data_IF_253776906651
#
_entry.id   IF_253776906651
#
_cell.length_a   1.000
_cell.length_b   1.000
_cell.length_c   1.000
_cell.angle_alpha   90.00
_cell.angle_beta   90.00
_cell.angle_gamma   90.00
#
_symmetry.space_group_name_H-M   'P 1'
#
loop_
_entity.id
_entity.type
_entity.pdbx_description
1 polymer ?
#
# COMPACT_ATOMS: atom_id res chain seq x y z
N UNK A 1 3.25 5.92 9.50
CA UNK A 1 2.40 6.79 8.75
C UNK A 1 2.69 8.40 9.37
N UNK A 2 3.28 8.29 10.29
CA UNK A 2 3.01 10.10 10.89
C UNK A 2 4.56 11.03 9.88
N UNK A 3 5.63 10.03 9.59
CA UNK A 3 6.66 10.45 8.92
C UNK A 3 6.12 10.83 7.66
N UNK A 4 5.16 9.88 6.87
CA UNK A 4 4.94 10.55 5.67
C UNK A 4 3.94 11.19 5.78
N UNK A 5 2.76 11.47 6.46
CA UNK A 5 1.85 12.45 6.51
C UNK A 5 2.96 14.02 6.89
N UNK A 6 4.00 14.06 7.63
CA UNK A 6 4.39 15.51 7.79
C UNK A 6 4.92 15.72 6.22
N UNK A 7 5.88 14.84 5.88
CA UNK A 7 6.57 15.07 4.17
C UNK A 7 5.23 15.27 3.54
N UNK A 8 4.15 14.43 3.18
CA UNK A 8 3.16 14.87 2.43
C UNK A 8 2.57 16.02 2.47
N UNK A 9 2.75 16.53 3.59
CA UNK A 9 1.73 18.15 4.24
C UNK A 9 2.93 18.93 3.54
N UNK A 10 3.89 19.02 3.47
CA UNK A 10 5.06 19.71 2.76
C UNK A 10 4.76 20.01 1.91
N UNK A 11 3.92 18.73 1.49
CA UNK A 11 4.10 18.79 -0.59
C UNK A 11 3.04 19.32 -0.99
N UNK A 12 1.90 19.76 -0.13
CA UNK A 12 0.62 20.38 0.41
C UNK A 12 -0.67 19.35 -1.78
N UNK A 13 -0.60 18.05 -1.86
CA UNK A 13 -1.44 17.85 -2.20
C UNK A 13 -2.51 18.23 -2.37
N UNK A 14 -3.57 18.38 -3.27
CA UNK A 14 -4.89 18.44 -2.93
C UNK A 14 -5.94 17.55 -2.53
N UNK A 15 -5.62 15.95 -2.14
CA UNK A 15 -6.25 14.82 -1.77
C UNK A 15 -5.05 13.88 -1.89
N UNK A 16 -5.21 12.97 -0.96
CA UNK A 16 -4.56 11.56 -0.18
C UNK A 16 -5.08 10.43 -0.35
N UNK A 17 -4.54 9.42 -1.13
CA UNK A 17 -5.35 8.48 -1.22
C UNK A 17 -4.00 7.20 -0.46
N UNK A 18 -5.01 6.25 0.17
CA UNK A 18 -4.28 5.16 1.05
C UNK A 18 -5.07 4.00 0.17
N UNK A 19 -3.86 2.54 0.04
CA UNK A 19 -4.23 1.90 -1.62
C UNK A 19 -4.40 0.52 -0.69
N UNK A 20 -4.59 0.35 0.67
CA UNK A 20 -4.70 -0.62 1.76
C UNK A 20 -3.79 -0.93 2.29
N UNK A 21 -3.98 -2.09 3.16
CA UNK A 21 -2.96 -2.80 4.16
C UNK A 21 -2.47 -1.82 5.22
N UNK A 22 -3.54 -1.28 5.89
CA UNK A 22 -3.61 -0.11 6.77
C UNK A 22 -3.31 -0.79 8.20
N UNK A 23 -3.40 -2.03 8.31
CA UNK A 23 -3.29 -3.02 9.23
C UNK A 23 -2.41 -4.19 9.17
N UNK A 24 -2.17 -5.05 9.57
CA UNK A 24 -0.77 -6.20 9.47
C UNK A 24 -0.08 -6.75 10.52
N UNK A 25 1.08 -5.96 9.96
CA UNK A 25 2.36 -6.20 10.59
C UNK A 25 2.60 -5.30 11.86
N UNK A 26 2.27 -4.13 11.82
CA UNK A 26 3.10 -2.99 12.57
C UNK A 26 2.02 -3.12 14.18
N UNK A 27 2.66 -2.55 14.83
CA UNK A 27 2.73 -2.50 16.56
C UNK A 27 1.46 -1.35 16.79
N UNK A 28 0.65 -0.51 15.70
CA UNK A 28 0.39 0.49 16.10
C UNK A 28 -1.33 0.56 14.91
N UNK A 29 -1.97 -0.32 14.95
CA UNK A 29 -3.11 -0.88 13.88
C UNK A 29 -4.30 0.75 14.57
N UNK A 30 -4.47 0.40 15.84
CA UNK A 30 -5.40 1.90 16.06
C UNK A 30 -5.39 3.17 15.67
N UNK A 31 -3.74 3.68 15.98
CA UNK A 31 -3.35 5.15 15.52
C UNK A 31 -3.22 5.08 13.96
N UNK A 32 -2.84 4.27 13.28
CA UNK A 32 -2.82 3.98 11.70
C UNK A 32 -4.19 4.53 11.28
N UNK A 33 -5.23 3.58 11.76
CA UNK A 33 -6.29 3.89 11.08
C UNK A 33 -6.91 4.74 11.47
N UNK A 34 -6.97 5.27 12.71
CA UNK A 34 -7.26 6.91 12.77
C UNK A 34 -6.58 8.16 11.80
N UNK A 35 -5.45 7.71 11.62
CA UNK A 35 -4.49 8.62 11.08
C UNK A 35 -4.63 8.90 9.61
N UNK A 36 -5.18 7.32 9.02
CA UNK A 36 -6.13 7.02 7.66
C UNK A 36 -6.95 7.54 7.53
N UNK A 37 -7.95 7.70 8.57
CA UNK A 37 -9.26 8.18 8.24
C UNK A 37 -9.44 9.73 8.41
N UNK A 38 -8.61 10.58 8.70
CA UNK A 38 -8.02 11.48 9.38
C UNK A 38 -7.89 12.03 7.90
N UNK A 39 -6.88 11.59 7.33
CA UNK A 39 -5.78 12.49 6.89
C UNK A 39 -5.86 11.97 5.17
N UNK A 40 -6.79 10.94 5.17
CA UNK A 40 -6.81 10.74 3.21
C UNK A 40 -8.33 10.54 3.09
N UNK A 41 -8.64 11.60 2.06
CA UNK A 41 -9.77 11.67 1.23
C UNK A 41 -10.20 9.76 1.07
N UNK A 42 -9.54 9.01 0.84
CA UNK A 42 -10.03 7.69 0.54
C UNK A 42 -9.24 6.65 0.73
N UNK A 43 -9.53 5.53 1.69
CA UNK A 43 -8.89 4.57 1.43
C UNK A 43 -9.48 3.47 0.76
N UNK A 44 -8.49 2.52 0.35
CA UNK A 44 -8.91 0.89 -0.35
C UNK A 44 -8.83 -0.16 0.56
N UNK A 45 -9.68 -1.19 0.78
CA UNK A 45 -9.49 -2.52 1.54
C UNK A 45 -8.08 -3.26 1.10
N UNK A 46 -6.93 -3.81 1.62
CA UNK A 46 -6.32 -4.20 1.38
C UNK A 46 -6.44 -6.01 2.07
N UNK A 47 -5.81 -6.90 1.70
CA UNK A 47 -5.63 -8.21 1.99
C UNK A 47 -5.61 -8.53 3.23
N UNK A 48 -4.54 -7.39 4.68
CA UNK A 48 -4.46 -7.74 5.98
C UNK A 48 -5.87 -7.03 6.27
N UNK A 49 -6.56 -5.75 5.73
CA UNK A 49 -7.54 -5.06 6.36
C UNK A 49 -8.82 -6.14 6.12
N UNK A 50 -9.08 -6.80 4.76
CA UNK A 50 -10.16 -8.06 4.53
C UNK A 50 -9.78 -9.06 5.64
N UNK A 51 -8.71 -9.81 5.78
CA UNK A 51 -8.12 -10.54 6.51
C UNK A 51 -8.40 -10.55 7.98
N UNK A 52 -8.33 -9.12 8.62
CA UNK A 52 -8.98 -9.20 9.69
C UNK A 52 -10.51 -8.85 10.26
N UNK A 53 -11.11 -8.81 9.00
CA UNK A 53 -12.39 -8.53 9.34
C UNK A 53 -13.24 -9.88 8.91
N UNK A 54 -12.79 -11.03 8.13
CA UNK A 54 -12.77 -12.30 8.19
C UNK A 54 -11.63 -13.14 7.71
N UNK A 55 -11.55 -14.10 8.95
CA UNK A 55 -10.40 -15.22 8.85
C UNK A 55 -10.36 -16.08 7.45
N UNK A 56 -11.84 -15.80 6.55
CA UNK A 56 -11.55 -16.57 5.26
C UNK A 56 -10.88 -16.25 4.00
N UNK A 57 -10.80 -14.86 4.72
CA UNK A 57 -9.78 -14.44 3.18
C UNK A 57 -8.16 -13.71 3.68
N UNK A 58 -8.03 -14.54 4.57
CA UNK A 58 -6.36 -15.16 5.30
C UNK A 58 -5.74 -16.77 4.72
N UNK A 59 -6.65 -16.91 3.40
CA UNK A 59 -5.91 -18.22 2.69
C UNK A 59 -5.35 -17.84 2.03
N UNK A 60 -3.49 -18.66 2.17
CA UNK A 60 -2.87 -18.82 1.77
C UNK A 60 -1.29 -17.67 2.35
N UNK A 61 -1.91 -16.89 3.21
CA UNK A 61 -0.83 -16.19 4.31
C UNK A 61 -0.04 -17.13 4.62
N UNK A 62 1.47 -16.68 4.85
CA UNK A 62 2.19 -17.39 5.31
C UNK A 62 2.08 -17.04 6.64
N UNK A 63 2.95 -18.21 7.53
CA UNK A 63 3.13 -18.28 8.87
C UNK A 63 3.31 -17.11 9.80
N UNK A 64 3.93 -16.42 8.98
CA UNK A 64 4.37 -14.97 10.36
C UNK A 64 3.40 -13.93 9.44
N UNK A 65 2.72 -14.09 8.39
CA UNK A 65 1.16 -12.59 8.14
C UNK A 65 0.17 -13.12 8.94
N UNK A 66 0.24 -14.79 9.30
CA UNK A 66 -1.18 -15.50 10.77
C UNK A 66 -0.89 -14.90 11.59
N UNK A 67 0.43 -15.03 12.32
CA UNK A 67 0.34 -14.26 13.94
C UNK A 67 0.43 -13.37 13.90
N UNK A 68 0.56 -12.44 12.88
CA UNK A 68 0.85 -11.27 12.87
C UNK A 68 -0.80 -10.37 12.79
N UNK A 69 -1.69 -10.98 12.46
CA UNK A 69 -3.32 -11.58 12.25
C UNK A 69 -4.09 -11.45 13.26
N UNK A 70 -3.27 -12.86 14.13
CA UNK A 70 -3.73 -13.08 15.54
C UNK A 70 -3.57 -12.09 16.30
N UNK A 71 -2.43 -11.44 16.52
CA UNK A 71 -1.52 -10.25 17.09
C UNK A 71 -2.89 -9.25 16.71
N UNK A 72 -2.81 -8.78 15.48
CA UNK A 72 -3.42 -7.67 15.03
C UNK A 72 -5.43 -7.94 15.29
N UNK A 73 -5.91 -8.85 15.46
CA UNK A 73 -7.63 -9.24 16.12
C UNK A 73 -7.42 -9.35 17.89
N UNK A 74 -6.38 -9.65 18.35
CA UNK A 74 -6.97 -9.41 19.65
C UNK A 74 -6.33 -7.88 20.25
N UNK A 75 -5.38 -7.25 19.48
CA UNK A 75 -5.23 -5.71 19.77
C UNK A 75 -6.61 -4.65 19.33
N UNK A 76 -7.21 -5.22 18.25
CA UNK A 76 -8.55 -4.69 17.47
C UNK A 76 -9.78 -5.25 18.32
N UNK A 77 -9.53 -6.01 19.57
CA UNK A 77 -10.91 -7.12 19.91
C UNK A 77 -12.18 -5.81 19.40
N UNK A 78 -13.06 -6.19 18.46
CA UNK A 78 -14.43 -5.43 18.30
C UNK A 78 -15.40 -5.42 19.69
N UNK A 79 -15.08 -5.76 20.57
CA UNK A 79 -15.60 -5.55 21.83
C UNK A 79 -15.22 -4.66 23.22
N UNK A 80 -14.14 -3.84 22.29
CA UNK A 80 -13.28 -3.09 23.31
C UNK A 80 -14.08 -2.15 22.31
N UNK A 81 -14.95 -0.99 23.56
CA UNK A 81 -15.79 0.19 22.66
C UNK A 81 -14.97 0.70 21.88
N UNK A 82 -13.62 1.35 22.22
CA UNK A 82 -12.95 2.33 21.12
C UNK A 82 -12.40 1.82 20.04
N UNK A 83 -12.80 0.30 19.42
CA UNK A 83 -12.64 -0.44 18.02
C UNK A 83 -13.76 -0.65 17.36
N UNK A 84 -14.80 -0.48 18.07
CA UNK A 84 -15.86 -0.74 16.99
C UNK A 84 -16.37 0.71 15.77
N UNK A 85 -16.00 1.80 16.10
CA UNK A 85 -15.92 3.08 15.28
C UNK A 85 -14.87 2.33 14.47
N UNK A 86 -13.69 1.99 14.68
CA UNK A 86 -12.31 1.60 14.09
C UNK A 86 -12.74 0.35 12.73
N UNK A 87 -13.56 -0.55 13.33
CA UNK A 87 -14.09 -2.07 12.45
C UNK A 87 -15.06 -1.61 11.46
N UNK A 88 -16.43 -0.64 11.96
CA UNK A 88 -17.31 0.08 11.33
C UNK A 88 -16.55 0.46 10.00
N UNK A 89 -15.49 1.36 10.15
CA UNK A 89 -15.04 2.29 9.16
C UNK A 89 -13.94 1.47 8.14
N UNK A 90 -13.29 0.35 8.76
CA UNK A 90 -12.75 -0.59 8.42
C UNK A 90 -14.06 -1.39 7.02
N UNK A 91 -14.80 -1.59 7.58
CA UNK A 91 -15.96 -2.63 6.96
C UNK A 91 -16.02 -1.71 5.69
N UNK A 92 -16.07 -0.62 5.84
CA UNK A 92 -16.78 0.14 4.64
C UNK A 92 -15.36 0.84 3.46
N UNK A 93 -14.75 -0.48 4.01
CA UNK A 93 -13.29 0.05 2.59
C UNK A 93 -13.90 -0.72 1.45
N UNK A 94 -13.31 -0.22 0.14
CA UNK A 94 -13.68 -0.79 -1.14
C UNK A 94 -12.70 -1.33 -1.61
N UNK A 95 -12.19 -2.25 -2.40
CA UNK A 95 -11.10 -3.50 -3.09
C UNK A 95 -10.67 -2.20 -4.29
N UNK A 96 -11.09 -1.15 -4.85
CA UNK A 96 -11.10 -0.92 -6.13
C UNK A 96 -11.98 0.53 -5.94
N UNK A 97 -11.03 1.65 -6.81
CA UNK A 97 -11.97 2.71 -7.35
C UNK A 97 -11.07 2.97 -8.61
N UNK A 98 -12.37 3.56 -9.54
CA UNK A 98 -11.89 5.00 -10.30
C UNK A 98 -12.24 6.20 -9.48
N UNK A 99 -10.89 6.93 -10.36
CA UNK A 99 -10.63 8.67 -9.61
C UNK A 99 -10.77 9.30 -10.72
N UNK A 100 -11.38 10.35 -10.98
CA UNK A 100 -11.79 11.35 -11.81
C UNK A 100 -11.26 12.33 -11.23
N UNK A 101 -10.01 12.99 -11.14
CA UNK A 101 -9.19 14.08 -10.92
C UNK A 101 -10.03 15.50 -10.38
N UNK A 102 -10.97 15.61 -11.77
CA UNK A 102 -11.64 16.75 -12.10
C UNK A 102 -10.12 17.62 -13.26
N UNK A 103 -11.22 18.80 -13.51
CA UNK A 103 -9.93 19.67 -14.35
C UNK A 103 -9.44 19.49 -15.41
N UNK A 104 -9.79 18.70 -15.76
CA UNK A 104 -9.27 18.15 -17.61
C UNK A 104 -8.20 17.11 -17.20
N UNK A 105 -7.47 16.73 -16.00
CA UNK A 105 -6.75 15.53 -15.87
C UNK A 105 -7.48 14.34 -16.10
N UNK A 106 -7.07 12.97 -16.40
CA UNK A 106 -7.81 11.77 -16.68
C UNK A 106 -7.64 11.27 -15.91
N UNK A 107 -8.91 10.50 -15.74
CA UNK A 107 -9.36 9.39 -14.53
C UNK A 107 -8.22 8.50 -14.26
N UNK A 108 -7.69 7.92 -12.96
CA UNK A 108 -7.15 7.24 -12.82
C UNK A 108 -8.32 5.59 -11.71
N UNK A 109 -7.06 4.36 -12.10
CA UNK A 109 -7.93 3.55 -11.39
C UNK A 109 -6.69 3.17 -10.17
N UNK A 110 -7.37 2.87 -9.10
CA UNK A 110 -6.54 2.64 -8.02
C UNK A 110 -7.03 1.24 -7.41
N UNK A 111 -6.37 0.30 -6.71
CA UNK A 111 -6.55 -0.87 -6.66
C UNK A 111 -5.27 -1.14 -5.58
N UNK A 112 -5.59 -2.46 -5.03
CA UNK A 112 -4.96 -2.70 -3.70
C UNK A 112 -3.23 -3.40 -4.48
N UNK A 113 -3.78 -4.63 -5.05
CA UNK A 113 -3.16 -5.46 -5.60
C UNK A 113 -2.96 -5.78 -6.94
N UNK A 114 -3.82 -5.95 -8.05
CA UNK A 114 -3.97 -5.96 -9.46
C UNK A 114 -5.47 -5.38 -9.94
N UNK A 115 -5.50 -5.25 -11.18
CA UNK A 115 -6.59 -5.16 -12.03
C UNK A 115 -7.72 -6.01 -11.62
N UNK A 116 -7.18 -7.40 -12.17
CA UNK A 116 -7.56 -8.45 -12.30
C UNK A 116 -8.07 -9.14 -11.17
N UNK A 117 -7.45 -8.86 -9.52
CA UNK A 117 -8.34 -9.40 -8.75
C UNK A 117 -7.39 -8.33 -7.68
N UNK A 118 -8.23 -7.02 -7.54
CA UNK A 118 -7.81 -5.66 -6.34
C UNK A 118 -7.54 -5.99 -5.39
N UNK A 119 -7.11 -7.47 -4.76
CA UNK A 119 -7.14 -7.41 -3.14
C UNK A 119 -6.02 -8.34 -3.14
N UNK A 120 -5.79 -9.50 -3.70
CA UNK A 120 -4.84 -10.28 -3.57
C UNK A 120 -3.51 -10.86 -4.33
N UNK A 121 -3.62 -10.32 -5.69
CA UNK A 121 -3.13 -10.60 -6.43
C UNK A 121 -1.21 -10.03 -6.81
N UNK A 122 -0.18 -10.91 -6.67
CA UNK A 122 1.00 -10.03 -7.10
C UNK A 122 1.28 -10.03 -8.49
N UNK A 123 1.65 -8.74 -8.88
CA UNK A 123 2.95 -8.40 -9.78
C UNK A 123 3.90 -8.21 -9.37
N UNK A 124 4.90 -9.12 -9.37
CA UNK A 124 5.86 -8.90 -9.08
C UNK A 124 7.25 -8.34 -10.06
N UNK A 125 8.30 -7.70 -9.15
CA UNK A 125 9.51 -6.91 -10.41
C UNK A 125 10.12 -7.80 -10.97
N UNK A 126 9.99 -9.31 -10.82
CA UNK A 126 10.46 -10.48 -11.95
C UNK A 126 9.75 -10.33 -12.56
N UNK A 127 8.37 -10.31 -13.05
CA UNK A 127 7.69 -10.75 -14.34
C UNK A 127 8.11 -10.04 -15.39
N UNK A 128 8.37 -11.05 -16.32
CA UNK A 128 8.57 -10.67 -17.69
C UNK A 128 8.08 -9.79 -18.51
N UNK A 129 8.10 -9.12 -18.94
CA UNK A 129 6.80 -8.06 -20.47
C UNK A 129 6.29 -8.82 -20.57
N UNK A 130 6.54 -10.20 -21.62
CA UNK A 130 5.73 -10.57 -22.69
C UNK A 130 4.72 -11.82 -20.89
N UNK A 131 4.77 -11.64 -19.81
CA UNK A 131 4.37 -12.49 -19.16
C UNK A 131 2.44 -12.38 -19.21
N UNK A 132 2.22 -13.92 -19.03
CA UNK A 132 0.48 -13.96 -19.27
C UNK A 132 -0.18 -12.84 -18.34
N UNK A 133 0.05 -13.25 -17.05
CA UNK A 133 -0.68 -12.69 -15.73
C UNK A 133 -0.57 -10.78 -16.38
N UNK A 134 0.99 -10.05 -16.80
CA UNK A 134 0.91 -9.14 -17.10
C UNK A 134 -0.14 -8.20 -18.12
N UNK A 135 0.01 -8.89 -19.23
CA UNK A 135 -1.01 -9.08 -19.88
C UNK A 135 -2.34 -8.91 -19.28
N UNK A 136 -3.04 -9.80 -18.95
CA UNK A 136 -4.05 -10.10 -18.46
C UNK A 136 -4.96 -8.60 -17.49
N UNK A 137 -4.00 -8.67 -17.00
CA UNK A 137 -3.72 -6.87 -15.86
C UNK A 137 -4.30 -5.82 -16.46
N UNK A 138 -3.22 -5.60 -18.01
CA UNK A 138 -3.66 -4.73 -19.02
C UNK A 138 -4.91 -4.08 -19.72
N UNK A 139 -4.90 -6.04 -20.06
CA UNK A 139 -6.53 -6.11 -20.78
C UNK A 139 -7.84 -5.90 -19.88
N UNK A 140 -7.58 -5.70 -18.36
CA UNK A 140 -8.79 -5.60 -17.82
C UNK A 140 -9.03 -4.36 -16.87
N UNK A 141 -7.47 -3.45 -16.73
CA UNK A 141 -7.21 -2.00 -16.44
C UNK A 141 -8.33 -0.80 -17.08
N UNK A 142 -9.10 -0.64 -15.86
CA UNK A 142 -10.21 0.11 -16.21
C UNK A 142 -9.75 1.98 -16.87
N UNK A 143 -8.39 2.17 -16.67
CA UNK A 143 -7.89 3.50 -17.30
C UNK A 143 -6.66 3.21 -17.89
N UNK A 144 -5.68 4.14 -17.85
CA UNK A 144 -4.60 4.15 -19.02
C UNK A 144 -3.67 3.85 -17.36
N UNK A 145 -3.75 4.44 -16.58
CA UNK A 145 -2.90 4.69 -15.20
C UNK A 145 -4.12 3.94 -14.05
N UNK A 146 -3.07 2.71 -13.71
CA UNK A 146 -3.31 2.06 -12.56
C UNK A 146 -2.85 2.23 -11.32
N UNK A 147 -3.38 2.67 -10.34
CA UNK A 147 -1.87 2.49 -8.63
C UNK A 147 -2.53 1.13 -8.06
N UNK A 148 -1.46 0.71 -8.17
CA UNK A 148 -1.55 -0.39 -7.01
C UNK A 148 0.16 -0.38 -6.05
N UNK A 149 -0.44 -1.08 -4.52
CA UNK A 149 0.48 -1.40 -3.98
C UNK A 149 1.01 -3.29 -3.83
N UNK A 150 0.58 -3.40 -2.48
CA UNK A 150 0.45 -5.03 -1.80
C UNK A 150 2.14 -5.78 -2.20
N UNK A 151 2.93 -5.38 -2.86
CA UNK A 151 4.23 -6.26 -3.09
C UNK A 151 5.20 -5.31 -2.36
N UNK A 152 5.02 -3.79 -2.25
CA UNK A 152 5.95 -3.02 -1.49
C UNK A 152 7.22 -3.03 -2.03
N UNK A 153 7.49 -2.86 -3.16
CA UNK A 153 8.94 -2.41 -4.24
C UNK A 153 7.88 -1.04 -5.39
N UNK A 154 8.69 -0.22 -4.85
CA UNK A 154 7.94 1.28 -5.32
C UNK A 154 8.82 1.08 -7.24
N UNK A 155 7.81 1.21 -8.02
CA UNK A 155 7.83 0.97 -9.41
C UNK A 155 7.22 1.16 -10.38
N UNK A 156 6.79 0.53 -11.58
CA UNK A 156 6.03 0.92 -12.84
C UNK A 156 6.40 -0.48 -13.55
N UNK A 157 5.40 -0.58 -14.14
CA UNK A 157 5.39 -1.89 -15.79
C UNK A 157 4.78 -0.92 -16.74
N UNK A 158 5.24 -0.35 -17.43
CA UNK A 158 4.83 0.08 -18.85
C UNK A 158 4.28 -0.98 -19.43
N UNK A 159 3.11 -0.65 -20.80
CA UNK A 159 2.20 -1.91 -21.82
C UNK A 159 3.64 -2.46 -21.99
N UNK A 160 3.66 -3.40 -22.01
CA UNK A 160 4.60 -4.58 -22.97
C UNK A 160 5.94 -4.25 -22.18
N UNK A 161 6.34 -3.56 -21.26
CA UNK A 161 7.76 -3.30 -20.88
C UNK A 161 8.03 -4.44 -19.48
N UNK A 162 9.29 -4.70 -18.83
CA UNK A 162 9.55 -4.73 -18.08
C UNK A 162 8.94 -3.63 -16.63
N UNK A 163 8.92 -4.40 -15.34
CA UNK A 163 9.41 -3.64 -14.74
C UNK A 163 10.63 -2.72 -14.27
N UNK A 164 10.04 -1.40 -14.24
CA UNK A 164 11.23 -0.64 -13.76
C UNK A 164 10.96 0.27 -12.16
N UNK A 165 12.07 -0.15 -11.26
CA UNK A 165 12.11 0.37 -9.83
C UNK A 165 12.49 1.69 -9.76
N UNK A 166 11.32 1.94 -9.17
CA UNK A 166 11.85 3.87 -8.55
C UNK A 166 13.01 3.86 -7.64
N UNK A 167 14.45 4.29 -8.00
CA UNK A 167 15.52 3.97 -7.52
C UNK A 167 15.99 5.48 -6.71
N UNK A 168 16.87 5.65 -5.39
CA UNK A 168 16.96 6.83 -4.81
C UNK A 168 16.08 7.79 -3.94
N UNK A 169 16.31 8.83 -3.45
CA UNK A 169 15.71 9.38 -2.45
C UNK A 169 14.33 9.87 -3.14
N UNK A 170 14.58 10.31 -4.75
CA UNK A 170 13.28 10.56 -5.17
C UNK A 170 13.13 10.29 -6.77
N UNK A 171 12.44 9.53 -7.14
CA UNK A 171 12.14 9.31 -8.62
C UNK A 171 10.91 9.56 -9.65
N UNK A 172 11.09 10.63 -10.76
CA UNK A 172 10.55 10.80 -11.41
C UNK A 172 10.10 10.31 -12.64
N UNK A 173 8.97 9.67 -12.94
CA UNK A 173 7.93 9.09 -14.19
C UNK A 173 7.69 10.15 -14.94
N UNK A 174 8.39 10.69 -16.21
CA UNK A 174 7.14 11.15 -17.25
C UNK A 174 6.46 10.34 -17.72
N UNK A 175 5.01 10.34 -17.83
CA UNK A 175 3.93 9.69 -18.07
C UNK A 175 3.50 9.89 -19.81
N UNK A 176 4.49 9.05 -20.13
CA UNK A 176 3.80 8.81 -21.87
C UNK A 176 2.24 9.61 -22.35
N UNK A 177 1.85 10.18 -23.49
CA UNK A 177 0.35 10.19 -24.07
C UNK A 177 0.29 8.36 -24.59
N UNK A 178 -0.74 8.26 -23.99
CA UNK A 178 -1.41 6.88 -24.76
C UNK A 178 -0.82 5.54 -24.25
N UNK A 179 0.26 5.86 -23.50
CA UNK A 179 0.83 4.85 -22.94
C UNK A 179 0.38 4.17 -21.71
N UNK A 180 -0.13 2.90 -21.40
CA UNK A 180 -0.74 2.35 -20.04
C UNK A 180 0.65 2.18 -19.30
N UNK A 181 -0.31 1.97 -17.87
CA UNK A 181 1.09 2.19 -17.19
C UNK A 181 0.42 1.74 -15.32
N UNK A 182 0.82 0.44 -14.72
CA UNK A 182 0.14 -0.07 -14.15
C UNK A 182 1.88 0.54 -12.92
N UNK A 183 1.02 1.11 -11.73
CA UNK A 183 2.29 2.07 -11.15
C UNK A 183 1.83 1.58 -9.72
N UNK A 184 3.28 0.92 -8.95
CA UNK A 184 3.43 0.46 -7.61
C UNK A 184 3.77 1.97 -7.11
N UNK A 185 2.83 2.37 -6.05
CA UNK A 185 3.42 3.22 -5.18
C UNK A 185 4.22 3.00 -4.01
N UNK A 186 4.67 1.54 -3.65
CA UNK A 186 5.16 1.47 -2.91
C UNK A 186 4.52 1.04 -1.74
N UNK A 187 5.74 1.50 -0.07
CA UNK A 187 5.51 0.87 1.11
C UNK A 187 5.45 1.76 2.05
N UNK A 188 4.45 2.61 2.88
CA UNK A 188 4.57 3.29 3.90
C UNK A 188 5.47 2.73 5.47
N UNK A 189 4.67 1.38 5.55
CA UNK A 189 5.13 0.85 6.98
C UNK A 189 6.20 -0.38 7.09
N UNK A 190 6.15 -1.04 5.24
CA UNK A 190 7.15 -2.02 5.41
C UNK A 190 7.78 -2.61 3.80
N UNK A 191 8.61 -1.34 3.66
CA UNK A 191 9.15 -1.71 2.56
C UNK A 191 9.62 -3.12 2.55
N UNK A 192 9.94 -3.33 0.74
CA UNK A 192 10.55 -4.95 0.83
C UNK A 192 11.81 -4.61 -0.42
N UNK A 193 12.17 -3.46 -0.97
CA UNK A 193 13.49 -3.34 -1.35
C UNK A 193 14.88 -3.28 -1.66
N UNK A 194 15.07 -3.59 -0.12
CA UNK A 194 15.97 -3.35 0.35
C UNK A 194 16.52 -1.79 1.33
N UNK A 195 15.28 -0.74 0.80
CA UNK A 195 15.79 0.61 1.22
C UNK A 195 14.99 0.31 2.57
N UNK A 196 15.05 0.66 3.78
CA UNK A 196 14.45 0.60 4.88
C UNK A 196 13.38 2.14 4.78
N UNK A 197 13.37 3.42 4.42
CA UNK A 197 12.79 4.43 3.92
C UNK A 197 11.49 4.09 3.48
N UNK A 198 10.43 4.97 3.95
CA UNK A 198 8.96 4.70 3.43
C UNK A 198 8.84 5.47 2.15
N UNK A 199 7.93 4.45 1.47
CA UNK A 199 7.77 5.55 -0.08
C UNK A 199 6.43 5.83 -0.18
N UNK A 200 6.22 6.59 -0.94
CA UNK A 200 4.72 6.89 -1.39
C UNK A 200 5.18 7.31 -2.81
N UNK A 201 3.92 7.91 -3.37
CA UNK A 201 3.76 8.61 -4.74
C UNK A 201 3.06 9.87 -4.92
N UNK A 202 3.21 10.81 -5.36
CA UNK A 202 2.61 11.40 -5.87
C UNK A 202 2.73 11.98 -7.53
N UNK A 203 1.31 12.22 -7.85
CA UNK A 203 1.26 12.11 -9.50
C UNK A 203 0.77 13.77 -9.23
N UNK A 204 1.03 14.43 -10.19
CA UNK A 204 0.99 15.87 -10.36
C UNK A 204 0.96 15.89 -12.20
N UNK A 205 -0.16 16.19 -12.93
CA UNK A 205 -0.59 15.92 -14.24
C UNK A 205 0.14 14.76 -14.76
N UNK A 206 0.86 14.82 -16.04
CA UNK A 206 1.75 13.62 -16.25
C UNK A 206 2.96 13.21 -15.58
N UNK A 207 3.16 13.56 -14.34
CA UNK A 207 4.66 13.26 -13.81
C UNK A 207 4.23 12.34 -12.58
N UNK A 208 4.47 11.37 -12.35
CA UNK A 208 4.83 10.57 -11.48
C UNK A 208 6.03 10.08 -10.33
N UNK A 209 5.98 11.12 -8.94
CA UNK A 209 7.28 11.26 -7.92
C UNK A 209 7.24 10.01 -7.40
N UNK A 210 8.03 9.27 -7.09
CA UNK A 210 8.05 8.52 -6.01
C UNK A 210 9.22 9.27 -5.39
N UNK A 211 8.84 9.48 -3.04
CA UNK A 211 9.66 9.87 -2.90
C UNK A 211 9.80 8.66 -1.54
N UNK A 212 11.49 8.68 -1.41
CA UNK A 212 12.12 8.01 -0.13
C UNK A 212 11.74 8.98 1.20
N UNK A 213 11.64 8.62 2.61
CA UNK A 213 11.13 9.46 3.74
C UNK A 213 11.82 8.58 4.76
N UNK A 214 13.19 9.54 5.32
CA UNK A 214 13.25 8.87 6.84
C UNK A 214 12.50 9.05 7.47
N UNK A 215 12.24 7.70 8.61
CA UNK A 215 11.61 7.76 10.39
C UNK A 215 11.96 6.69 11.01
N UNK A 216 11.83 7.21 12.34
CA UNK A 216 12.13 6.51 13.46
C UNK A 216 11.64 5.04 13.13
N UNK A 217 12.72 4.08 12.28
CA UNK A 217 12.70 3.01 11.92
C UNK A 217 12.93 1.83 13.42
N UNK A 218 13.84 2.65 13.93
CA UNK A 218 14.17 1.74 15.17
C UNK A 218 13.60 2.11 16.29
N UNK A 219 12.46 3.34 16.52
CA UNK A 219 11.23 3.38 17.38
C UNK A 219 10.07 2.24 16.83
N UNK A 220 10.06 2.20 15.56
CA UNK A 220 8.90 0.87 14.97
C UNK A 220 8.98 0.07 15.12
N UNK A 221 10.56 -0.52 14.90
CA UNK A 221 11.12 -1.75 15.39
C UNK A 221 11.14 -2.57 16.57
N UNK A 222 11.37 -1.23 17.82
CA UNK A 222 11.47 -2.05 19.39
C UNK A 222 9.79 -1.94 19.47
N UNK A 223 8.88 -1.42 18.80
CA UNK A 223 7.84 -1.52 19.17
C UNK A 223 6.99 -2.62 18.97
N UNK A 224 7.47 -3.03 17.75
CA UNK A 224 7.10 -4.70 17.55
C UNK A 224 7.94 -5.90 18.03
N UNK A 225 9.07 -5.49 19.03
CA UNK A 225 9.85 -6.44 19.49
C UNK A 225 9.03 -6.50 20.73
N UNK A 226 8.03 -5.10 21.73
CA UNK A 226 8.08 -5.06 22.96
C UNK A 226 6.66 -5.14 22.84
N UNK A 227 5.40 -5.94 21.49
CA UNK A 227 4.24 -6.31 21.66
C UNK A 227 4.23 -8.15 21.48
N UNK A 228 3.89 -8.31 22.31
CA UNK A 228 3.80 -9.84 23.16
C UNK A 228 3.04 -10.75 21.85
N UNK A 229 3.65 -11.96 21.37
CA UNK A 229 3.64 -12.49 20.77
C UNK A 229 3.09 -11.74 18.75
N UNK A 230 3.62 -10.76 18.32
CA UNK A 230 3.66 -10.24 17.65
C UNK A 230 5.31 -10.66 16.82
N UNK A 231 5.51 -11.44 15.66
CA UNK A 231 6.36 -11.78 15.31
C UNK A 231 7.97 -11.01 15.23
N UNK A 232 8.90 -11.16 16.12
CA UNK A 232 10.11 -10.51 15.97
C UNK A 232 10.95 -10.54 14.63
N UNK A 233 10.76 -11.45 13.93
CA UNK A 233 11.21 -10.97 12.52
C UNK A 233 10.59 -10.14 11.59
N UNK A 234 9.33 -9.47 12.01
CA UNK A 234 8.78 -8.46 11.62
C UNK A 234 9.69 -7.12 12.01
N UNK A 235 10.31 -6.57 13.11
CA UNK A 235 10.82 -5.39 13.29
C UNK A 235 12.39 -5.80 13.16
N UNK A 236 13.09 -6.97 12.72
CA UNK A 236 14.04 -7.09 11.65
C UNK A 236 14.25 -6.58 10.19
N UNK A 237 12.92 -6.89 9.84
CA UNK A 237 12.47 -6.69 8.20
C UNK A 237 12.75 -5.65 7.81
N UNK A 238 12.00 -4.47 9.29
CA UNK A 238 11.90 -2.84 9.03
C UNK A 238 13.06 -2.36 8.36
N UNK A 239 14.39 -2.86 9.23
CA UNK A 239 15.69 -1.96 9.00
C UNK A 239 16.77 -2.14 8.09
N UNK A 240 15.50 -3.61 7.65
CA UNK A 240 16.60 -3.61 5.71
C UNK A 240 15.67 -3.61 4.67
N UNK A 241 14.39 -2.93 5.19
CA UNK A 241 13.80 -2.85 3.77
C UNK A 241 13.10 -4.31 3.30
N UNK A 242 12.51 -5.56 3.83
CA UNK A 242 12.59 -6.87 3.50
C UNK A 242 11.21 -7.34 3.99
#
# INVERSE_FOLDING_TARGET
MEAALRDIAAQRPRAIYCLGDIVGYGASPREVIRMTREHCLAALQGNHDAALLDERDARGFNERALKALDWTRRAMDPEVEENGGLWDWLGGLVPAMELDPGDGAEAVQLVHASPRDPVAEYLLPSLQPDHEKLRANFEVAAHRLTFFGHTHHPGYFPEGGAFERAAGAEFRLRLEPGRRYLINVGSVGQPRDGDPRLAYLLLDGDEARWRRVEYDVLGASRRIESAADLPGSLAARLLVGR
#
